data_IF_560778550835
#
_entry.id   IF_560778550835
#
_cell.length_a   1.000
_cell.length_b   1.000
_cell.length_c   1.000
_cell.angle_alpha   90.00
_cell.angle_beta   90.00
_cell.angle_gamma   90.00
#
_symmetry.space_group_name_H-M   'P 1'
#
loop_
_entity.id
_entity.type
_entity.pdbx_description
1 polymer ?
#
# COMPACT_ATOMS: atom_id res chain seq x y z
N UNK A 1 -51.89 19.10 -49.67
CA UNK A 1 -51.34 17.81 -49.20
C UNK A 1 -51.09 18.05 -48.02
N UNK A 2 -51.24 18.21 -46.34
CA UNK A 2 -50.52 17.87 -45.61
C UNK A 2 -50.03 16.52 -44.63
N UNK A 3 -48.98 16.75 -44.82
CA UNK A 3 -48.46 15.10 -43.75
C UNK A 3 -48.51 15.23 -42.37
N UNK A 4 -49.39 14.30 -41.32
CA UNK A 4 -49.02 14.54 -39.89
C UNK A 4 -48.24 14.55 -39.44
N UNK A 5 -47.48 14.40 -37.91
CA UNK A 5 -46.31 14.55 -37.19
C UNK A 5 -46.23 13.31 -36.75
N UNK A 6 -45.09 12.63 -37.12
CA UNK A 6 -44.56 11.50 -36.74
C UNK A 6 -44.41 11.59 -34.80
N UNK A 7 -44.89 10.87 -33.64
CA UNK A 7 -45.45 10.73 -32.37
C UNK A 7 -43.16 9.69 -32.24
N UNK A 8 -42.75 10.08 -32.39
CA UNK A 8 -41.34 8.73 -31.75
C UNK A 8 -41.57 8.34 -30.41
N UNK A 9 -42.08 7.31 -30.29
CA UNK A 9 -42.09 7.02 -28.57
C UNK A 9 -40.45 6.28 -28.16
N UNK A 10 -40.91 7.60 -27.15
CA UNK A 10 -39.32 6.77 -26.32
C UNK A 10 -39.35 5.39 -25.39
N UNK A 11 -38.78 4.73 -25.91
CA UNK A 11 -38.62 3.29 -25.08
C UNK A 11 -37.91 3.73 -23.67
N UNK A 12 -38.67 3.41 -22.31
CA UNK A 12 -38.13 3.86 -21.48
C UNK A 12 -37.11 2.86 -21.02
N UNK A 13 -35.80 3.69 -20.40
CA UNK A 13 -34.87 2.54 -20.24
C UNK A 13 -34.99 2.00 -19.65
N UNK A 14 -34.41 0.91 -19.22
CA UNK A 14 -34.45 -0.75 -18.61
C UNK A 14 -34.03 0.46 -17.34
N UNK A 15 -35.34 0.29 -16.28
CA UNK A 15 -35.17 0.78 -15.39
C UNK A 15 -34.24 -0.53 -14.20
N UNK A 16 -32.70 0.06 -14.04
CA UNK A 16 -31.98 -0.75 -12.83
C UNK A 16 -33.04 -1.96 -11.90
N UNK A 17 -33.00 -2.95 -11.81
CA UNK A 17 -33.39 -4.11 -10.72
C UNK A 17 -33.99 -3.34 -9.66
N UNK A 18 -34.84 -3.08 -9.40
CA UNK A 18 -35.99 -2.78 -7.76
C UNK A 18 -34.44 -3.24 -7.06
N UNK A 19 -33.85 -2.54 -5.69
CA UNK A 19 -32.69 -2.39 -5.36
C UNK A 19 -33.81 -2.76 -3.94
N UNK A 20 -35.03 -2.65 -3.88
CA UNK A 20 -36.29 -3.07 -2.40
C UNK A 20 -36.31 -4.64 -2.52
N UNK A 21 -36.17 -5.19 -1.40
CA UNK A 21 -36.33 -6.79 -1.16
C UNK A 21 -37.80 -6.51 -1.61
N UNK A 22 -38.32 -8.02 -2.59
CA UNK A 22 -39.41 -8.02 -3.13
C UNK A 22 -40.59 -7.67 -1.49
N UNK A 23 -41.51 -7.12 -1.14
CA UNK A 23 -42.87 -7.32 -0.34
C UNK A 23 -43.98 -8.48 -0.89
N UNK A 24 -42.91 -9.83 -0.30
CA UNK A 24 -43.67 -11.09 -0.44
C UNK A 24 -45.33 -10.61 0.67
N UNK A 25 -46.49 -11.38 -0.11
CA UNK A 25 -47.29 -11.25 0.43
C UNK A 25 -47.45 -12.23 1.44
N UNK A 26 -48.27 -12.10 3.11
CA UNK A 26 -48.38 -12.45 4.01
C UNK A 26 -48.62 -14.50 4.07
N UNK A 27 -49.41 -14.76 3.25
CA UNK A 27 -49.71 -16.36 2.63
C UNK A 27 -48.57 -17.00 1.69
N UNK A 28 -47.64 -16.13 1.21
CA UNK A 28 -46.91 -16.24 0.10
C UNK A 28 -46.14 -17.25 0.89
N UNK A 29 -45.44 -18.51 -0.15
CA UNK A 29 -44.41 -19.43 0.99
C UNK A 29 -42.99 -18.72 0.94
N UNK A 30 -42.70 -17.64 0.22
CA UNK A 30 -41.63 -16.26 0.40
C UNK A 30 -41.54 -16.09 1.32
N UNK A 31 -42.92 -15.33 1.89
CA UNK A 31 -42.63 -15.00 3.34
C UNK A 31 -42.41 -15.55 4.60
N UNK A 32 -42.67 -16.89 4.73
CA UNK A 32 -42.56 -18.22 5.67
C UNK A 32 -40.72 -18.11 5.41
N UNK A 33 -40.34 -18.16 4.20
CA UNK A 33 -38.74 -18.40 4.30
C UNK A 33 -38.38 -17.27 4.72
N UNK A 34 -38.29 -16.05 3.87
CA UNK A 34 -38.09 -14.78 4.52
C UNK A 34 -38.33 -14.18 6.02
N UNK A 35 -39.46 -14.54 6.78
CA UNK A 35 -39.42 -14.53 8.50
C UNK A 35 -38.47 -15.95 8.99
N UNK A 36 -37.66 -16.52 8.17
CA UNK A 36 -37.25 -17.74 9.27
C UNK A 36 -35.54 -17.07 8.66
N UNK A 37 -35.14 -16.53 7.90
CA UNK A 37 -33.99 -15.95 7.92
C UNK A 37 -33.40 -15.61 9.28
N UNK A 38 -31.95 -15.86 9.61
CA UNK A 38 -31.98 -15.10 10.86
C UNK A 38 -31.68 -13.43 10.49
N UNK A 39 -32.04 -12.69 11.39
CA UNK A 39 -31.73 -11.48 11.76
C UNK A 39 -30.84 -10.75 11.10
N UNK A 40 -29.65 -11.31 11.15
CA UNK A 40 -28.44 -11.41 11.23
C UNK A 40 -27.78 -11.81 9.43
N UNK A 41 -28.53 -12.96 8.68
CA UNK A 41 -28.13 -12.71 7.41
C UNK A 41 -28.03 -11.84 6.76
N UNK A 42 -26.38 -11.46 6.42
CA UNK A 42 -26.12 -10.59 5.96
C UNK A 42 -27.26 -9.92 4.72
N UNK A 43 -28.31 -9.26 4.32
CA UNK A 43 -28.87 -8.79 3.18
C UNK A 43 -27.94 -8.41 2.05
N UNK A 44 -27.83 -8.90 0.97
CA UNK A 44 -26.87 -8.96 -0.48
C UNK A 44 -26.68 -7.21 -0.08
N UNK A 45 -25.44 -7.06 0.63
CA UNK A 45 -25.03 -6.01 0.35
C UNK A 45 -25.38 -5.21 -1.19
N UNK A 46 -25.80 -4.40 -0.70
CA UNK A 46 -26.20 -3.71 -1.95
C UNK A 46 -24.68 -2.96 -2.79
N UNK A 47 -24.07 -3.70 -3.99
CA UNK A 47 -22.39 -3.13 -4.26
C UNK A 47 -22.38 -1.63 -4.76
N UNK A 48 -23.68 -1.04 -4.70
CA UNK A 48 -23.66 0.35 -4.97
C UNK A 48 -23.57 1.20 -3.58
N UNK A 49 -23.66 0.82 -2.17
CA UNK A 49 -23.72 1.37 -1.21
C UNK A 49 -22.80 0.54 -0.23
N UNK A 50 -21.55 -0.11 -1.06
CA UNK A 50 -20.57 -0.69 0.33
C UNK A 50 -19.56 0.33 0.19
N UNK A 51 -18.84 0.35 1.16
CA UNK A 51 -17.17 1.13 0.96
C UNK A 51 -16.77 -0.04 0.62
N UNK A 52 -15.21 0.64 -0.07
CA UNK A 52 -14.34 -0.19 -0.87
C UNK A 52 -13.78 -1.10 0.40
N UNK A 53 -13.92 -1.07 1.50
CA UNK A 53 -13.40 -2.01 3.05
C UNK A 53 -14.68 -3.29 2.74
N UNK A 54 -15.93 -2.89 2.85
CA UNK A 54 -16.86 -4.09 2.71
C UNK A 54 -16.54 -4.78 1.48
N UNK A 55 -16.44 -4.13 -0.24
CA UNK A 55 -16.23 -4.92 -1.21
C UNK A 55 -14.94 -5.87 -1.09
N UNK A 56 -14.01 -5.21 -0.36
CA UNK A 56 -12.33 -5.93 0.12
C UNK A 56 -12.75 -7.39 0.94
N UNK A 57 -13.63 -6.98 2.33
CA UNK A 57 -14.18 -8.44 2.83
C UNK A 57 -15.04 -9.27 2.20
N UNK A 58 -15.66 -9.21 1.39
CA UNK A 58 -16.77 -9.99 0.60
C UNK A 58 -15.59 -10.90 -0.27
N UNK A 59 -14.88 -10.09 -1.31
CA UNK A 59 -13.82 -10.16 -2.13
C UNK A 59 -13.15 -11.47 -1.15
N UNK A 60 -12.35 -10.99 -0.59
CA UNK A 60 -11.44 -12.53 0.24
C UNK A 60 -11.88 -12.99 0.83
N UNK A 61 -13.28 -12.86 1.03
CA UNK A 61 -14.49 -14.25 1.41
C UNK A 61 -14.26 -15.54 0.35
N UNK A 62 -14.49 -15.10 -0.67
CA UNK A 62 -14.50 -15.60 -1.97
C UNK A 62 -13.07 -16.04 -2.48
N UNK A 63 -12.27 -15.13 -2.35
CA UNK A 63 -11.04 -15.39 -2.83
C UNK A 63 -10.62 -16.78 -1.82
N UNK A 64 -10.53 -16.92 -0.62
CA UNK A 64 -9.95 -17.76 0.95
C UNK A 64 -10.98 -19.07 0.12
N UNK A 65 -11.93 -18.88 -0.12
CA UNK A 65 -12.70 -20.50 -0.74
C UNK A 65 -12.46 -20.73 -2.19
N UNK A 66 -11.96 -19.63 -2.90
CA UNK A 66 -11.71 -20.39 -4.59
C UNK A 66 -10.48 -20.70 -4.26
N UNK A 67 -9.16 -20.29 -3.97
CA UNK A 67 -7.88 -20.74 -3.60
C UNK A 67 -7.58 -21.95 -3.56
N UNK A 68 -7.94 -22.70 -2.25
CA UNK A 68 -7.97 -24.13 -2.46
C UNK A 68 -8.38 -24.92 -3.76
N UNK A 69 -9.01 -24.42 -5.21
CA UNK A 69 -9.68 -24.80 -6.14
C UNK A 69 -9.09 -24.22 -7.23
N UNK A 70 -8.10 -23.41 -6.82
CA UNK A 70 -7.25 -23.02 -7.90
C UNK A 70 -6.06 -24.26 -8.75
N UNK A 71 -5.93 -24.30 -9.93
CA UNK A 71 -5.33 -24.89 -10.74
C UNK A 71 -4.20 -24.87 -9.77
N UNK A 72 -3.10 -26.18 -9.37
CA UNK A 72 -1.92 -25.95 -9.10
C UNK A 72 -1.40 -26.57 -9.98
N UNK A 73 -0.10 -26.14 -10.84
CA UNK A 73 0.68 -27.21 -11.46
C UNK A 73 1.57 -27.91 -11.00
N UNK A 74 0.25 -29.06 -10.71
CA UNK A 74 0.79 -30.64 -11.05
C UNK A 74 2.00 -30.63 -11.60
N UNK A 75 3.11 -30.50 -10.88
CA UNK A 75 4.13 -31.44 -12.04
C UNK A 75 4.11 -32.80 -12.31
N UNK A 76 3.47 -32.67 -13.33
CA UNK A 76 3.35 -34.57 -14.17
C UNK A 76 4.33 -34.74 -14.38
N UNK A 77 5.63 -35.59 -13.70
CA UNK A 77 6.42 -36.16 -13.76
C UNK A 77 6.20 -37.60 -14.67
N UNK A 78 5.41 -37.23 -15.27
CA UNK A 78 4.58 -38.30 -16.81
C UNK A 78 5.26 -38.37 -18.09
N UNK A 79 6.39 -38.54 -17.75
CA UNK A 79 7.26 -39.81 -18.54
C UNK A 79 6.24 -39.82 -19.97
N UNK A 80 6.37 -39.85 -21.38
CA UNK A 80 5.65 -40.30 -22.23
C UNK A 80 5.42 -38.68 -23.51
N UNK A 81 6.26 -38.59 -24.08
CA UNK A 81 6.64 -38.05 -24.99
C UNK A 81 4.97 -39.18 -26.37
N UNK A 82 4.33 -38.10 -26.20
CA UNK A 82 3.96 -38.27 -28.21
C UNK A 82 3.52 -36.61 -28.54
N UNK A 83 4.41 -36.53 -29.36
CA UNK A 83 5.09 -34.96 -29.91
C UNK A 83 3.51 -35.18 -30.74
N UNK A 84 2.21 -34.79 -30.69
CA UNK A 84 1.42 -34.09 -31.51
C UNK A 84 1.34 -32.71 -31.22
N UNK A 85 2.34 -31.98 -31.95
CA UNK A 85 2.34 -30.29 -32.52
C UNK A 85 0.67 -29.93 -32.77
N UNK A 86 0.18 -29.95 -32.15
CA UNK A 86 -1.08 -28.92 -32.63
C UNK A 86 -0.87 -27.41 -33.11
N UNK A 87 -0.70 -26.35 -33.95
CA UNK A 87 -0.39 -26.23 -34.13
C UNK A 87 -1.01 -24.27 -33.57
N UNK A 88 -1.94 -24.44 -33.16
CA UNK A 88 -2.46 -23.33 -32.68
C UNK A 88 -3.27 -23.51 -31.77
N UNK A 89 -2.75 -23.67 -30.15
CA UNK A 89 -3.45 -23.29 -28.97
C UNK A 89 -3.24 -22.21 -28.47
N UNK A 90 -4.01 -21.25 -29.05
CA UNK A 90 -3.89 -19.83 -28.40
C UNK A 90 -4.32 -19.39 -27.39
N UNK A 91 -4.55 -20.29 -26.31
CA UNK A 91 -4.93 -20.23 -24.71
C UNK A 91 -3.57 -20.32 -23.96
N UNK A 92 -3.23 -19.42 -23.50
CA UNK A 92 -2.27 -19.18 -22.89
C UNK A 92 -2.33 -20.13 -21.34
N UNK A 93 -1.39 -20.89 -21.16
CA UNK A 93 -2.13 -21.91 -19.71
C UNK A 93 -2.15 -20.73 -18.35
N UNK A 94 -3.55 -21.20 -17.75
CA UNK A 94 -3.56 -20.32 -16.59
C UNK A 94 -2.41 -20.77 -15.38
N UNK A 95 -1.85 -19.76 -15.41
CA UNK A 95 -0.77 -19.65 -14.40
C UNK A 95 -1.11 -18.82 -12.43
N UNK A 96 -0.96 -19.77 -11.75
CA UNK A 96 -1.56 -19.24 -10.37
C UNK A 96 -0.83 -18.45 -9.76
N UNK A 97 0.60 -18.57 -9.53
CA UNK A 97 1.43 -17.43 -9.64
C UNK A 97 0.99 -15.84 -10.37
N UNK A 98 0.65 -15.65 -11.17
CA UNK A 98 0.05 -14.59 -11.93
C UNK A 98 -0.76 -13.62 -11.46
N UNK A 99 -1.92 -14.62 -11.26
CA UNK A 99 -3.42 -14.60 -10.66
C UNK A 99 -3.21 -14.24 -9.16
N UNK A 100 -2.34 -14.76 -8.55
CA UNK A 100 -1.98 -14.45 -7.35
C UNK A 100 -1.45 -13.06 -7.11
N UNK A 101 -1.02 -12.67 -7.76
CA UNK A 101 0.24 -11.51 -7.79
C UNK A 101 -1.09 -10.31 -8.49
N UNK A 102 -1.81 -10.62 -8.96
CA UNK A 102 -2.51 -9.82 -9.89
C UNK A 102 -3.58 -9.67 -8.82
N UNK A 103 -4.33 -10.39 -8.51
CA UNK A 103 -5.04 -10.35 -7.19
C UNK A 103 -4.62 -9.42 -5.77
N UNK A 104 -3.37 -9.68 -5.58
CA UNK A 104 -2.37 -9.11 -4.22
C UNK A 104 -2.31 -7.69 -5.22
N UNK A 105 -1.61 -6.76 -6.00
CA UNK A 105 -1.61 -5.67 -6.53
C UNK A 105 -2.88 -5.15 -7.03
N UNK A 106 -3.77 -5.94 -6.78
CA UNK A 106 -5.25 -5.21 -6.86
C UNK A 106 -6.17 -4.94 -5.59
N UNK A 107 -5.75 -5.53 -3.88
CA UNK A 107 -5.69 -5.70 -3.29
C UNK A 107 -5.29 -4.26 -2.69
N UNK A 108 -3.62 -4.09 -3.10
CA UNK A 108 -2.77 -3.39 -2.38
C UNK A 108 -3.14 -1.60 -3.47
N UNK A 109 -3.68 -2.03 -4.49
CA UNK A 109 -3.99 -0.09 -4.92
C UNK A 109 -5.10 -0.19 -4.88
N UNK A 110 -5.83 -0.97 -3.84
CA UNK A 110 -7.31 0.06 -3.51
C UNK A 110 -6.79 0.16 -1.38
N UNK A 111 -6.13 -0.81 -0.89
CA UNK A 111 -5.81 -0.38 0.81
C UNK A 111 -4.79 0.93 0.64
N UNK A 112 -4.13 1.01 -0.56
CA UNK A 112 -3.11 2.12 -0.70
C UNK A 112 -4.13 3.82 -0.64
N UNK A 113 -5.60 3.88 -1.02
CA UNK A 113 -6.75 4.78 -1.05
C UNK A 113 -8.06 4.63 -0.15
N UNK A 114 -7.74 3.90 1.15
CA UNK A 114 -8.83 3.76 2.08
C UNK A 114 -8.23 5.06 2.83
N UNK A 115 -9.03 5.46 3.44
CA UNK A 115 -9.46 6.41 4.23
C UNK A 115 -9.24 6.42 6.04
N UNK A 116 -9.03 5.14 6.22
CA UNK A 116 -8.73 4.73 7.88
C UNK A 116 -7.34 4.27 7.55
N UNK A 117 -6.33 5.02 8.54
CA UNK A 117 -4.81 3.94 8.48
C UNK A 117 -4.75 2.78 8.82
N UNK A 118 -5.61 2.34 9.71
CA UNK A 118 -5.85 0.78 10.37
C UNK A 118 -6.52 -0.04 9.45
N UNK A 119 -7.79 0.50 8.49
CA UNK A 119 -8.13 -0.30 6.77
C UNK A 119 -6.61 -0.38 6.31
N UNK A 120 -6.17 0.30 6.08
CA UNK A 120 -4.80 0.28 4.73
C UNK A 120 -4.11 -0.79 5.49
N UNK A 121 -3.48 -0.60 6.45
CA UNK A 121 -2.20 -1.61 7.10
C UNK A 121 -3.27 -2.95 6.81
N UNK A 122 -4.09 -3.53 7.76
CA UNK A 122 -4.86 -4.41 7.72
C UNK A 122 -4.93 -4.90 5.90
N UNK A 123 -5.47 -4.31 4.83
CA UNK A 123 -5.56 -4.92 3.71
C UNK A 123 -4.27 -5.03 3.18
N UNK A 124 -3.33 -3.89 3.40
CA UNK A 124 -1.71 -4.42 3.01
C UNK A 124 -1.17 -5.18 3.20
N UNK A 125 -1.52 -5.85 4.73
CA UNK A 125 -0.92 -7.19 5.78
C UNK A 125 -1.41 -8.16 4.45
N UNK A 126 -3.05 -8.27 4.23
CA UNK A 126 -3.65 -9.41 3.42
C UNK A 126 -2.94 -9.58 2.17
N UNK A 127 -2.41 -8.30 1.66
CA UNK A 127 -1.78 -8.22 0.07
C UNK A 127 -0.48 -8.86 0.14
N UNK A 128 0.07 -8.56 1.23
CA UNK A 128 1.97 -9.42 1.62
C UNK A 128 1.81 -10.86 2.24
N UNK A 129 0.07 -11.16 2.41
CA UNK A 129 0.09 -12.32 2.65
C UNK A 129 -0.10 -13.97 1.19
N UNK A 130 -1.07 -12.80 0.37
CA UNK A 130 -1.19 -13.14 -0.81
C UNK A 130 0.05 -13.51 -1.78
N UNK A 131 0.94 -12.64 -1.41
CA UNK A 131 2.17 -12.49 -2.06
C UNK A 131 3.08 -13.67 -1.78
N UNK A 132 3.02 -13.65 -0.32
CA UNK A 132 3.93 -14.51 0.30
C UNK A 132 3.46 -16.21 -0.33
N UNK A 133 2.29 -16.59 -0.39
CA UNK A 133 1.76 -17.76 -1.06
C UNK A 133 2.67 -17.87 -2.22
N UNK A 134 3.06 -16.94 -3.27
CA UNK A 134 4.01 -17.40 -4.41
C UNK A 134 5.15 -17.68 -4.19
N UNK A 135 5.71 -17.59 -3.20
CA UNK A 135 7.20 -17.79 -2.54
C UNK A 135 7.20 -19.30 -2.34
N UNK A 136 5.90 -20.32 -2.12
CA UNK A 136 6.20 -21.62 -2.13
C UNK A 136 5.88 -22.48 -3.36
N UNK A 137 5.48 -22.27 -4.08
CA UNK A 137 5.20 -22.92 -5.53
C UNK A 137 6.39 -22.29 -6.39
N UNK A 138 6.60 -21.00 -6.66
CA UNK A 138 8.39 -20.81 -7.37
C UNK A 138 9.44 -21.54 -7.26
N UNK A 139 9.54 -22.09 -5.65
CA UNK A 139 10.83 -22.86 -5.36
C UNK A 139 10.09 -24.46 -5.53
N UNK A 140 9.15 -24.89 -5.57
CA UNK A 140 8.81 -26.60 -6.17
C UNK A 140 8.67 -26.57 -7.26
N UNK A 141 8.47 -25.85 -8.08
CA UNK A 141 7.62 -25.84 -9.57
C UNK A 141 8.61 -25.49 -10.95
N UNK A 142 10.34 -24.78 -10.57
CA UNK A 142 11.07 -24.19 -11.55
C UNK A 142 9.97 -23.56 -13.13
N UNK A 143 9.16 -22.86 -12.27
CA UNK A 143 7.92 -22.17 -13.59
C UNK A 143 8.49 -21.12 -13.80
N UNK A 144 8.87 -20.87 -15.63
CA UNK A 144 8.66 -19.95 -16.09
C UNK A 144 7.65 -19.16 -16.04
N UNK A 145 7.54 -17.81 -15.71
CA UNK A 145 5.89 -17.28 -15.44
C UNK A 145 6.70 -16.22 -16.77
N UNK A 146 5.15 -16.58 -17.99
CA UNK A 146 5.41 -15.95 -19.20
C UNK A 146 4.96 -14.40 -19.05
N UNK A 147 5.64 -13.44 -20.74
CA UNK A 147 5.66 -12.44 -20.14
C UNK A 147 4.09 -11.24 -20.26
N UNK A 148 3.54 -12.11 -20.34
CA UNK A 148 2.16 -11.44 -20.86
C UNK A 148 1.11 -11.71 -19.54
N UNK A 149 1.74 -12.35 -18.28
CA UNK A 149 0.88 -12.51 -17.25
C UNK A 149 0.92 -11.05 -16.35
N UNK A 150 1.43 -10.24 -16.68
CA UNK A 150 1.43 -8.80 -15.83
C UNK A 150 1.30 -8.04 -16.77
N UNK A 151 0.42 -7.14 -16.42
CA UNK A 151 0.17 -5.89 -17.12
C UNK A 151 0.80 -4.73 -16.62
N UNK A 152 2.00 -4.35 -17.34
CA UNK A 152 2.54 -3.21 -17.53
C UNK A 152 1.84 -2.13 -17.26
N UNK A 153 1.47 -1.82 -16.08
CA UNK A 153 1.00 -0.24 -16.08
C UNK A 153 1.85 1.03 -16.27
N UNK A 154 2.20 0.25 -17.41
CA UNK A 154 2.57 2.19 -18.58
C UNK A 154 1.58 3.05 -17.80
N UNK A 155 1.74 4.16 -17.26
CA UNK A 155 0.89 5.31 -17.14
C UNK A 155 0.74 5.98 -18.86
N UNK A 156 -0.23 5.78 -20.24
CA UNK A 156 -0.28 6.16 -21.29
C UNK A 156 -0.26 7.31 -21.08
N UNK A 157 1.18 7.89 -21.21
CA UNK A 157 1.89 9.22 -22.14
C UNK A 157 1.61 9.35 -23.55
N UNK A 158 0.63 10.01 -24.03
CA UNK A 158 -0.02 9.58 -25.78
C UNK A 158 1.59 10.73 -26.41
N UNK A 159 2.59 9.99 -26.60
CA UNK A 159 3.10 10.26 -27.55
C UNK A 159 4.31 10.03 -28.63
N UNK A 160 3.29 10.44 -29.51
CA UNK A 160 3.82 9.66 -30.96
C UNK A 160 5.30 9.96 -31.57
N UNK A 161 5.69 9.03 -31.63
CA UNK A 161 6.51 8.95 -32.77
C UNK A 161 7.82 7.28 -32.83
N UNK A 162 7.51 7.10 -34.23
CA UNK A 162 8.16 6.43 -34.76
C UNK A 162 9.46 5.45 -34.70
N UNK A 163 9.88 4.39 -34.08
CA UNK A 163 10.78 3.49 -34.66
C UNK A 163 10.35 2.18 -33.78
N UNK A 164 10.68 1.22 -34.81
CA UNK A 164 10.50 -0.23 -34.35
C UNK A 164 12.03 -0.89 -34.52
N UNK A 165 12.26 -1.24 -33.18
CA UNK A 165 13.13 -2.21 -33.44
C UNK A 165 12.36 -3.59 -33.36
N UNK A 166 12.66 -4.60 -34.00
CA UNK A 166 12.44 -6.16 -34.13
C UNK A 166 13.16 -6.14 -33.16
N UNK A 167 12.68 -6.39 -31.96
CA UNK A 167 13.03 -7.08 -30.27
C UNK A 167 11.88 -8.43 -30.31
N UNK A 168 13.00 -9.37 -30.55
CA UNK A 168 12.63 -11.14 -30.33
C UNK A 168 11.22 -11.23 -29.41
N UNK A 169 10.20 -11.34 -30.14
CA UNK A 169 8.59 -11.21 -29.24
C UNK A 169 8.55 -12.83 -28.08
N UNK A 170 9.89 -13.47 -28.11
CA UNK A 170 9.93 -14.31 -27.18
C UNK A 170 9.86 -13.84 -25.40
N UNK A 171 8.72 -13.74 -25.50
CA UNK A 171 8.22 -12.93 -23.88
C UNK A 171 8.11 -14.42 -22.80
N UNK A 172 9.33 -14.80 -22.80
CA UNK A 172 9.93 -15.85 -21.21
C UNK A 172 10.73 -14.78 -20.58
N UNK A 173 10.09 -14.10 -19.25
CA UNK A 173 10.53 -13.81 -18.28
C UNK A 173 11.72 -14.61 -17.96
N UNK A 174 12.81 -14.31 -18.02
CA UNK A 174 13.82 -15.38 -16.78
C UNK A 174 13.31 -15.48 -15.62
N UNK A 175 13.34 -16.89 -15.37
CA UNK A 175 12.63 -17.09 -13.69
C UNK A 175 13.18 -16.31 -12.97
N UNK A 176 14.16 -15.41 -12.44
CA UNK A 176 14.52 -14.50 -11.79
C UNK A 176 13.33 -12.96 -11.79
N UNK A 177 13.20 -12.83 -13.28
CA UNK A 177 12.20 -11.32 -13.19
C UNK A 177 11.33 -11.23 -12.09
N UNK A 178 10.70 -12.05 -12.12
CA UNK A 178 9.17 -12.26 -11.38
C UNK A 178 9.84 -11.96 -9.70
N UNK A 179 10.76 -12.45 -9.42
CA UNK A 179 11.64 -12.20 -7.95
C UNK A 179 11.67 -11.07 -7.56
N UNK A 180 12.02 -9.98 -8.27
CA UNK A 180 12.09 -8.93 -8.21
C UNK A 180 10.65 -7.89 -8.02
N UNK A 181 10.07 -8.06 -9.11
CA UNK A 181 8.52 -7.57 -9.26
C UNK A 181 7.65 -8.16 -7.52
N UNK A 182 7.91 -9.57 -7.32
CA UNK A 182 7.50 -9.75 -5.98
C UNK A 182 8.05 -8.84 -4.61
N UNK A 183 9.05 -9.12 -4.56
CA UNK A 183 9.78 -8.29 -3.53
C UNK A 183 9.56 -6.73 -3.61
N UNK A 184 9.57 -6.00 -4.62
CA UNK A 184 8.76 -4.64 -4.66
C UNK A 184 7.48 -4.61 -4.14
N UNK A 185 6.08 -5.38 -4.73
CA UNK A 185 4.96 -5.32 -4.39
C UNK A 185 5.15 -6.10 -2.99
N UNK A 186 5.63 -6.37 -2.57
CA UNK A 186 5.65 -6.79 -1.06
C UNK A 186 6.74 -5.46 -0.03
N UNK A 187 7.29 -4.72 -0.57
CA UNK A 187 8.37 -3.63 -0.08
C UNK A 187 6.66 -2.60 0.35
N UNK A 188 6.45 -2.70 -1.12
CA UNK A 188 4.85 -1.59 -0.92
C UNK A 188 4.26 -1.75 -0.23
N UNK A 189 3.63 -3.02 -0.14
CA UNK A 189 2.92 -3.44 1.27
C UNK A 189 2.94 -2.89 2.79
N UNK A 190 4.39 -2.89 2.75
CA UNK A 190 5.16 -2.79 4.04
C UNK A 190 5.26 -1.29 4.20
N UNK A 191 5.46 -0.81 3.17
CA UNK A 191 5.52 1.04 3.19
C UNK A 191 4.28 1.18 3.61
N UNK A 192 3.05 0.94 3.27
CA UNK A 192 1.63 1.29 3.66
C UNK A 192 1.02 0.98 4.91
N UNK A 193 1.93 -0.36 5.36
CA UNK A 193 1.57 -0.83 6.79
C UNK A 193 2.31 -0.12 7.92
N UNK A 194 3.61 0.47 7.52
CA UNK A 194 4.50 1.09 8.21
C UNK A 194 4.21 2.71 8.57
N UNK A 195 3.75 3.67 6.99
CA UNK A 195 2.86 5.02 7.30
C UNK A 195 1.58 4.95 8.14
N UNK A 196 0.70 4.07 8.01
CA UNK A 196 -0.68 3.83 8.42
C UNK A 196 -0.64 3.86 9.75
N UNK A 197 0.88 3.11 10.45
CA UNK A 197 0.84 3.37 11.63
C UNK A 197 1.47 4.16 12.36
N UNK A 198 2.58 4.71 11.50
CA UNK A 198 2.97 5.98 11.99
C UNK A 198 2.44 7.23 12.18
N UNK A 199 1.17 7.19 11.41
CA UNK A 199 0.21 8.12 11.23
C UNK A 199 0.08 9.00 13.03
N UNK A 200 -0.67 8.14 14.14
CA UNK A 200 -0.87 8.15 15.09
C UNK A 200 0.09 9.33 15.42
N UNK A 201 1.71 8.83 15.08
CA UNK A 201 2.86 9.47 16.02
C UNK A 201 2.80 10.74 15.38
N UNK A 202 2.71 10.73 13.89
CA UNK A 202 3.32 12.02 13.10
C UNK A 202 1.93 13.03 13.61
N UNK A 203 1.08 12.99 13.64
CA UNK A 203 -0.57 14.03 14.56
C UNK A 203 -0.16 14.56 15.87
N UNK A 204 0.84 13.28 16.74
CA UNK A 204 0.93 13.78 17.76
C UNK A 204 1.67 14.64 18.17
N UNK A 205 2.88 14.37 17.28
CA UNK A 205 4.11 15.14 17.15
C UNK A 205 3.80 16.81 16.35
N UNK A 206 3.23 16.89 15.58
CA UNK A 206 2.07 17.92 15.17
C UNK A 206 1.76 18.93 15.90
N UNK A 207 0.71 17.77 16.88
CA UNK A 207 0.16 18.88 18.35
C UNK A 207 0.76 18.80 19.05
N UNK A 208 2.38 18.87 19.29
CA UNK A 208 3.12 19.30 20.11
C UNK A 208 3.20 18.59 21.19
N UNK A 209 3.01 17.35 21.53
CA UNK A 209 3.10 16.03 22.28
C UNK A 209 5.28 15.65 22.31
N UNK A 210 5.08 15.72 23.78
CA UNK A 210 6.81 14.96 23.98
C UNK A 210 7.33 13.94 22.99
N UNK A 211 7.72 14.61 22.55
CA UNK A 211 8.71 13.56 21.34
C UNK A 211 9.50 11.99 21.79
N UNK A 212 9.46 12.02 23.34
CA UNK A 212 10.00 11.27 23.88
C UNK A 212 8.88 9.76 24.18
N UNK A 213 8.19 10.50 24.79
CA UNK A 213 6.50 9.72 24.94
C UNK A 213 5.91 9.10 23.39
N UNK A 214 5.91 10.03 22.86
CA UNK A 214 5.18 9.39 21.29
C UNK A 214 6.33 8.66 20.20
N UNK A 215 7.27 8.85 20.46
CA UNK A 215 8.32 7.75 19.55
C UNK A 215 8.97 6.47 20.30
N UNK A 216 8.39 6.18 21.56
CA UNK A 216 8.56 5.23 22.31
C UNK A 216 7.49 4.38 22.42
N UNK A 217 5.83 5.00 22.05
CA UNK A 217 4.79 4.19 21.77
C UNK A 217 4.98 2.89 20.83
N UNK A 218 4.15 2.14 21.40
CA UNK A 218 3.61 0.81 21.12
C UNK A 218 3.86 1.23 19.18
N UNK A 219 2.83 1.71 18.97
CA UNK A 219 2.42 2.03 17.34
C UNK A 219 3.81 2.43 16.34
N UNK A 220 4.34 3.46 16.91
CA UNK A 220 5.69 4.02 16.80
C UNK A 220 6.70 2.51 16.51
N UNK A 221 7.16 1.78 17.70
CA UNK A 221 7.61 0.86 17.09
C UNK A 221 7.15 -0.44 16.29
N UNK A 222 5.93 -0.24 16.22
CA UNK A 222 5.31 -1.34 15.19
C UNK A 222 5.37 -0.71 13.60
N UNK A 223 5.35 0.70 13.85
CA UNK A 223 5.73 1.38 12.31
C UNK A 223 6.97 1.26 11.75
N UNK A 224 8.23 1.58 12.79
CA UNK A 224 9.76 1.54 12.45
C UNK A 224 9.56 0.06 11.84
N UNK A 225 9.52 -1.05 12.58
CA UNK A 225 9.49 -2.82 12.48
C UNK A 225 8.76 -2.65 10.53
N UNK A 226 7.81 -2.07 10.39
CA UNK A 226 6.94 -2.07 8.80
C UNK A 226 7.97 -1.83 8.18
N UNK A 227 8.75 0.03 8.45
CA UNK A 227 9.10 0.11 7.61
C UNK A 227 10.85 0.04 7.13
N UNK A 228 11.57 -0.52 8.27
CA UNK A 228 12.45 -1.37 7.88
C UNK A 228 12.42 -2.66 7.37
N UNK A 229 11.39 -3.49 7.29
CA UNK A 229 11.05 -4.39 6.04
C UNK A 229 10.22 -3.95 5.20
N UNK A 230 9.85 -2.92 5.04
CA UNK A 230 9.87 -2.65 3.84
C UNK A 230 10.98 -1.99 3.05
N UNK A 231 12.15 -1.51 3.41
CA UNK A 231 13.46 -1.34 3.17
C UNK A 231 14.32 -2.75 2.63
N UNK A 232 13.74 -3.20 3.35
CA UNK A 232 14.58 -5.09 3.06
C UNK A 232 13.95 -5.42 1.97
N UNK A 233 12.59 -5.19 1.32
CA UNK A 233 12.30 -6.20 0.70
C UNK A 233 12.31 -5.22 -0.85
N UNK A 234 12.82 -3.51 -0.98
CA UNK A 234 12.98 -3.19 -1.87
C UNK A 234 14.55 -2.94 -2.22
N UNK A 235 15.14 -2.87 -1.47
CA UNK A 235 16.75 -3.42 -1.74
C UNK A 235 16.53 -4.53 -2.35
N UNK A 236 15.88 -5.68 -1.61
CA UNK A 236 15.81 -7.10 -3.03
C UNK A 236 15.53 -6.99 -4.08
N UNK A 237 13.99 -6.03 -4.22
CA UNK A 237 13.60 -6.03 -5.24
C UNK A 237 14.84 -4.90 -6.66
N UNK A 238 15.74 -4.15 -6.14
CA UNK A 238 16.41 -3.40 -6.59
C UNK A 238 17.75 -4.51 -6.88
N UNK A 239 17.84 -5.17 -6.13
CA UNK A 239 19.16 -6.19 -6.33
C UNK A 239 18.87 -7.41 -7.29
N UNK A 240 17.57 -7.07 -8.04
CA UNK A 240 16.75 -8.11 -8.64
C UNK A 240 16.57 -8.07 -9.78
N UNK A 241 16.68 -6.00 -10.34
CA UNK A 241 16.04 -5.66 -11.42
C UNK A 241 16.78 -5.99 -12.40
N UNK A 242 16.34 -6.66 -14.05
CA UNK A 242 16.48 -6.61 -14.75
C UNK A 242 16.85 -5.85 -15.61
N UNK A 243 16.50 -4.24 -15.58
CA UNK A 243 16.58 -3.47 -15.97
C UNK A 243 17.04 -2.05 -15.25
N UNK A 244 17.69 -1.44 -15.60
CA UNK A 244 17.96 0.22 -15.12
C UNK A 244 16.43 0.92 -14.79
N UNK A 245 15.35 1.00 -15.54
CA UNK A 245 14.08 1.81 -15.66
C UNK A 245 13.02 1.27 -14.18
N UNK A 246 13.55 -0.68 -13.76
CA UNK A 246 12.82 -0.85 -12.10
C UNK A 246 13.78 -0.10 -11.13
N UNK A 247 14.85 0.22 -11.26
CA UNK A 247 15.77 0.61 -10.31
C UNK A 247 15.47 1.62 -10.40
N UNK A 248 14.81 2.65 -10.91
CA UNK A 248 15.07 4.21 -10.89
C UNK A 248 13.62 4.25 -10.16
N UNK A 249 12.29 2.96 -10.47
CA UNK A 249 10.70 3.14 -10.04
C UNK A 249 11.36 2.69 -8.41
N UNK A 250 12.00 1.87 -8.18
CA UNK A 250 12.14 1.78 -6.48
C UNK A 250 12.68 2.58 -5.68
N UNK A 251 13.63 3.03 -6.02
CA UNK A 251 14.74 4.11 -5.47
C UNK A 251 14.20 5.17 -4.70
N UNK A 252 13.09 6.21 -5.23
CA UNK A 252 11.95 6.83 -4.65
C UNK A 252 10.99 6.55 -3.45
N UNK A 253 10.81 5.06 -3.65
CA UNK A 253 10.51 4.02 -2.80
C UNK A 253 10.98 4.03 -1.55
N UNK A 254 12.12 3.65 -1.71
CA UNK A 254 13.79 3.54 -0.74
C UNK A 254 13.28 4.65 0.08
N UNK A 255 13.81 5.90 -0.69
CA UNK A 255 14.02 7.08 -0.01
C UNK A 255 12.23 7.52 1.06
N UNK A 256 11.53 7.64 0.19
CA UNK A 256 10.42 7.51 1.17
C UNK A 256 10.43 6.51 2.65
N UNK A 257 10.55 5.72 2.32
CA UNK A 257 10.49 4.42 3.40
C UNK A 257 11.40 5.11 4.72
N UNK A 258 12.84 5.47 4.22
CA UNK A 258 13.58 5.95 5.05
C UNK A 258 13.03 6.94 5.63
N UNK A 259 12.70 7.65 4.99
CA UNK A 259 12.45 9.60 5.02
C UNK A 259 11.31 9.22 6.51
N UNK A 260 10.35 8.20 6.31
CA UNK A 260 9.18 8.12 7.14
C UNK A 260 10.16 7.63 8.10
N UNK A 261 10.82 6.32 7.97
CA UNK A 261 12.07 5.83 9.40
C UNK A 261 12.36 6.92 10.31
N UNK A 262 13.32 7.58 9.09
CA UNK A 262 13.91 8.92 10.20
C UNK A 262 13.04 9.67 10.98
N UNK A 263 11.90 10.13 10.75
CA UNK A 263 10.90 11.00 11.56
C UNK A 263 10.36 9.76 12.71
N UNK A 264 10.48 8.82 12.77
CA UNK A 264 9.93 8.12 13.83
C UNK A 264 11.34 7.58 14.57
N UNK A 265 12.26 8.03 14.49
CA UNK A 265 13.84 7.81 15.09
C UNK A 265 13.69 8.80 16.16
N UNK A 266 13.96 7.88 17.46
CA UNK A 266 14.31 8.87 18.46
C UNK A 266 15.64 9.41 19.07
N UNK A 267 16.98 8.62 18.00
CA UNK A 267 18.48 8.49 18.06
C UNK A 267 18.93 9.75 17.08
N UNK A 268 19.12 10.80 17.72
CA UNK A 268 19.40 11.66 16.81
C UNK A 268 20.32 11.08 14.96
N UNK A 269 21.73 10.68 16.07
CA UNK A 269 22.97 9.80 15.20
C UNK A 269 22.27 8.92 13.83
N UNK A 270 21.38 8.25 14.46
CA UNK A 270 20.83 6.92 13.56
C UNK A 270 19.35 7.78 12.72
N UNK A 271 19.13 8.67 13.17
CA UNK A 271 17.85 9.92 12.15
C UNK A 271 18.50 10.29 11.36
N UNK A 272 19.58 11.12 11.13
CA UNK A 272 20.68 12.05 10.76
C UNK A 272 21.29 10.96 9.46
N UNK A 273 21.47 9.55 9.90
CA UNK A 273 22.34 8.58 8.88
C UNK A 273 21.27 8.39 8.24
N UNK A 274 19.58 7.90 8.30
CA UNK A 274 18.53 7.66 7.62
C UNK A 274 18.19 8.88 6.56
N UNK A 275 18.53 9.98 7.04
CA UNK A 275 18.39 11.08 6.11
C UNK A 275 19.59 11.37 5.10
N UNK A 276 20.49 11.20 5.47
CA UNK A 276 21.49 11.25 4.37
C UNK A 276 21.51 10.11 3.62
N UNK A 277 21.19 8.74 3.82
CA UNK A 277 20.66 7.70 3.04
C UNK A 277 19.32 7.69 1.54
N UNK A 278 18.51 8.56 2.50
CA UNK A 278 16.69 9.03 2.27
C UNK A 278 17.94 9.52 1.08
N UNK A 279 18.45 10.64 1.14
CA UNK A 279 18.90 11.80 0.03
C UNK A 279 19.64 10.82 -0.96
N UNK A 280 20.52 10.17 -0.41
CA UNK A 280 21.08 9.38 -1.69
C UNK A 280 20.13 8.59 -2.67
N UNK A 281 19.35 7.95 -2.26
CA UNK A 281 18.67 7.15 -2.96
C UNK A 281 17.24 7.56 -3.85
N UNK A 282 17.57 8.92 -3.15
CA UNK A 282 16.06 10.34 -4.38
C UNK A 282 17.15 10.62 -5.80
N UNK A 283 18.39 11.12 -5.33
CA UNK A 283 19.05 11.43 -6.68
C UNK A 283 19.15 12.75 -7.06
N UNK A 284 19.24 13.51 -7.76
CA UNK A 284 19.55 14.65 -7.90
C UNK A 284 18.34 15.92 -8.57
N UNK A 285 17.28 14.51 -8.66
CA UNK A 285 16.29 14.48 -9.42
C UNK A 285 14.93 15.32 -8.93
N UNK A 286 15.01 14.55 -7.58
CA UNK A 286 13.72 15.12 -6.21
C UNK A 286 14.29 16.05 -5.62
N UNK A 287 13.60 17.19 -5.08
CA UNK A 287 14.14 18.33 -4.41
C UNK A 287 13.16 17.51 -3.22
N UNK A 288 13.30 16.57 -2.96
CA UNK A 288 12.67 16.19 -1.24
C UNK A 288 12.44 17.82 -0.65
N UNK A 289 11.31 17.93 -0.51
CA UNK A 289 10.86 19.75 -0.23
C UNK A 289 11.25 19.52 0.96
N UNK A 290 12.27 18.70 1.76
CA UNK A 290 13.37 19.28 3.05
C UNK A 290 13.94 20.83 2.96
N UNK A 291 12.76 22.09 2.32
CA UNK A 291 12.68 22.68 4.10
C UNK A 291 13.31 22.14 4.80
N UNK A 292 13.22 22.04 5.35
CA UNK A 292 13.43 21.17 6.64
C UNK A 292 12.40 22.22 7.79
N UNK A 293 11.39 20.83 7.98
CA UNK A 293 10.20 21.94 9.11
C UNK A 293 10.32 22.89 10.10
N UNK A 294 10.64 24.06 9.80
CA UNK A 294 10.46 25.51 10.75
C UNK A 294 11.03 24.91 11.71
N UNK A 295 12.05 25.97 11.93
CA UNK A 295 13.14 25.36 12.78
C UNK A 295 12.75 25.65 14.72
N UNK A 296 11.28 25.26 14.84
CA UNK A 296 10.59 24.99 16.01
C UNK A 296 10.94 23.90 15.91
N UNK A 297 11.18 22.37 15.19
CA UNK A 297 11.29 21.03 15.90
C UNK A 297 13.03 21.30 15.99
N UNK A 298 13.99 21.83 15.65
CA UNK A 298 15.13 21.58 16.20
C UNK A 298 15.19 22.55 17.18
N UNK A 299 14.90 23.76 17.08
CA UNK A 299 14.77 24.14 18.74
C UNK A 299 13.76 23.15 20.08
N UNK A 300 13.03 22.42 19.71
CA UNK A 300 12.94 21.67 20.91
C UNK A 300 13.58 20.73 20.99
N UNK A 301 14.77 20.30 19.72
CA UNK A 301 15.12 18.93 20.26
C UNK A 301 16.63 19.57 20.63
N UNK A 302 16.91 21.10 20.50
CA UNK A 302 18.27 21.62 21.12
C UNK A 302 18.48 21.89 22.32
N UNK A 303 17.06 21.54 23.45
CA UNK A 303 17.08 21.87 25.03
C UNK A 303 17.37 23.26 24.99
N UNK A 304 17.00 24.14 24.03
CA UNK A 304 17.18 25.25 24.72
C UNK A 304 15.87 25.27 25.47
N UNK A 305 15.60 24.77 26.79
CA UNK A 305 14.90 25.58 27.65
C UNK A 305 15.58 26.93 27.85
N UNK A 306 14.67 27.68 26.77
CA UNK A 306 15.07 29.20 27.31
C UNK A 306 14.44 29.57 28.88
N UNK A 307 15.27 29.15 30.32
CA UNK A 307 15.80 29.32 31.12
C UNK A 307 16.02 30.87 31.27
N UNK A 308 14.32 31.56 31.06
CA UNK A 308 14.29 32.71 31.20
C UNK A 308 14.83 32.94 32.98
N UNK A 309 15.99 33.08 33.48
CA UNK A 309 16.47 33.27 34.57
C UNK A 309 15.36 34.39 34.70
N UNK A 310 14.68 34.32 35.79
CA UNK A 310 14.28 35.64 36.47
C UNK A 310 15.26 36.58 36.48
N UNK A 311 15.36 37.81 35.76
CA UNK A 311 16.34 38.93 35.96
C UNK A 311 16.01 39.43 37.09
N UNK A 312 16.85 39.07 38.39
CA UNK A 312 16.94 39.35 39.78
C UNK A 312 17.57 41.13 39.40
N UNK A 313 16.34 42.02 39.15
CA UNK A 313 16.58 43.40 39.23
C UNK A 313 17.65 43.54 40.22
N UNK A 314 18.74 43.80 40.40
CA UNK A 314 19.57 44.10 41.32
C UNK A 314 19.17 45.74 41.76
N UNK A 315 18.55 45.31 43.26
CA UNK A 315 18.41 45.98 44.40
C UNK A 315 19.29 46.38 44.80
N UNK A 316 20.58 47.18 44.30
CA UNK A 316 21.37 48.11 44.78
C UNK A 316 20.56 48.75 46.48
N UNK A 317 20.58 47.96 47.20
CA UNK A 317 20.17 48.04 48.55
C UNK A 317 21.74 48.85 49.39
N UNK A 318 21.75 49.85 49.60
CA UNK A 318 23.12 51.13 50.25
C UNK A 318 23.05 50.54 51.01
N UNK A 319 24.53 50.18 51.46
CA UNK A 319 24.93 50.15 52.84
C UNK A 319 25.34 51.23 53.53
N UNK A 320 24.12 51.65 54.48
CA UNK A 320 24.96 52.23 55.32
C UNK A 320 25.08 52.05 56.46
N UNK A 321 26.41 52.45 56.51
CA UNK A 321 27.73 52.73 57.70
C UNK A 321 26.28 53.18 58.96
N UNK A 322 26.36 52.28 60.23
CA UNK A 322 26.09 52.66 61.42
C UNK A 322 26.71 52.23 62.06
N UNK A 323 28.16 52.83 62.30
CA UNK A 323 29.22 52.41 63.38
C UNK A 323 28.50 53.53 64.51
N UNK A 324 27.89 52.85 65.57
CA UNK A 324 28.19 53.66 66.66
C UNK A 324 28.42 52.87 68.13
N UNK A 325 29.79 53.57 68.25
CA UNK A 325 30.44 53.20 69.42
C UNK A 325 29.75 53.81 70.94
N UNK A 326 29.46 52.49 71.35
CA UNK A 326 28.94 52.73 73.04
C UNK A 326 30.12 52.36 73.83
N UNK A 327 30.24 52.35 75.17
CA UNK A 327 31.32 52.48 76.10
C UNK A 327 31.39 51.03 76.91
#
# INVERSE_FOLDING_TARGET
MSLPPSTTASSPLPEAFPLREPAYSPGSPFAAIAALRPPHVPRRTALHSASAHEVLILAMDQFARGIFRMPHVQLRLHSHSYTTSHPYSLYQPFSRAAQLFSIATSILGVAERLRLATQRAHWAQQADGVLAQMRMEGLEAGVRVHAHAFPHTHPHTHAAHSHSPTHSLDGAWAEEDWRGAVAGARGRCWLVVGTARGESSETALEGGADPAVVLNAPDAADAREALGTAITFFERAKGGAASSVEETEISPLIAEALLTLANLTADENTREELYARAQAEAGEGLPLGLELPVPGLAALALGVTRESKPQEDEVMDVRMDERMDES
#
